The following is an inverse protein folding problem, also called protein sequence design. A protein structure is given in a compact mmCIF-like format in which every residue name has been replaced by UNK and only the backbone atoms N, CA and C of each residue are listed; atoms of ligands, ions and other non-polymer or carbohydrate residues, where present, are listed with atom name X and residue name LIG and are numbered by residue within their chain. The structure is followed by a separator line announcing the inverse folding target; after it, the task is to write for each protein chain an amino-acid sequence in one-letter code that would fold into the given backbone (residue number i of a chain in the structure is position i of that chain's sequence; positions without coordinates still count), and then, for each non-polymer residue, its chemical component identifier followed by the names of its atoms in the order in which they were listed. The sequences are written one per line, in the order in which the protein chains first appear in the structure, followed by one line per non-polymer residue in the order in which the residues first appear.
data_IF_544966582893
#
_entry.id   IF_544966582893
#
_cell.length_a   1.000
_cell.length_b   1.000
_cell.length_c   1.000
_cell.angle_alpha   90.00
_cell.angle_beta   90.00
_cell.angle_gamma   90.00
#
_symmetry.space_group_name_H-M   'P 1'
#
loop_
_entity.id
_entity.type
_entity.pdbx_description
1 polymer ?
#
# COMPACT_ATOMS: atom_id res chain seq x y z
N UNK A 1 1.11 -45.27 65.20
CA UNK A 1 0.88 -45.83 63.70
C UNK A 1 0.43 -43.96 62.75
N UNK A 2 2.14 -43.64 62.05
CA UNK A 2 2.20 -44.15 60.45
C UNK A 2 1.09 -44.49 59.68
N UNK A 3 0.69 -43.08 59.09
CA UNK A 3 0.20 -43.06 57.37
C UNK A 3 0.12 -42.18 57.09
N UNK A 4 1.05 -40.76 56.67
CA UNK A 4 1.31 -40.90 55.09
C UNK A 4 0.78 -39.81 54.14
N UNK A 5 1.15 -38.75 53.52
CA UNK A 5 1.01 -38.30 52.74
C UNK A 5 -0.06 -37.00 52.43
N UNK A 6 -0.12 -36.12 51.51
CA UNK A 6 0.40 -35.42 50.41
C UNK A 6 0.45 -34.78 50.57
N UNK A 7 2.11 -33.53 50.31
CA UNK A 7 2.21 -32.18 50.14
C UNK A 7 1.23 -31.84 48.45
N UNK A 8 0.79 -30.58 48.37
CA UNK A 8 -0.18 -30.11 47.00
C UNK A 8 1.27 -28.77 47.27
N UNK A 9 2.34 -28.69 46.29
CA UNK A 9 2.26 -27.62 46.01
C UNK A 9 1.68 -26.92 45.02
N UNK A 10 1.38 -25.65 45.59
CA UNK A 10 0.85 -24.63 44.58
C UNK A 10 1.29 -23.56 44.01
N UNK A 11 2.70 -23.58 43.69
CA UNK A 11 2.92 -22.24 42.93
C UNK A 11 2.59 -21.83 41.46
N UNK A 12 1.86 -20.95 41.55
CA UNK A 12 1.48 -20.03 40.72
C UNK A 12 2.27 -19.31 40.18
N UNK A 13 3.53 -19.84 38.98
CA UNK A 13 4.35 -19.10 38.11
C UNK A 13 3.07 -18.47 37.33
N UNK A 14 3.28 -16.63 37.58
CA UNK A 14 2.63 -16.08 36.56
C UNK A 14 3.34 -16.25 35.00
N UNK A 15 3.41 -17.03 34.52
CA UNK A 15 3.89 -16.77 32.93
C UNK A 15 2.92 -15.71 32.26
N UNK A 16 3.36 -15.06 32.35
CA UNK A 16 3.03 -13.81 31.56
C UNK A 16 3.81 -14.01 30.18
N UNK A 17 3.81 -15.31 29.28
CA UNK A 17 4.83 -15.12 28.36
C UNK A 17 4.37 -13.90 27.79
N UNK A 18 5.35 -13.10 27.26
CA UNK A 18 5.72 -12.34 26.44
C UNK A 18 5.92 -13.07 24.98
N UNK A 19 4.73 -13.47 24.18
CA UNK A 19 4.72 -14.27 23.07
C UNK A 19 4.84 -12.76 21.59
N UNK A 20 5.06 -11.75 22.11
CA UNK A 20 5.70 -10.89 21.28
C UNK A 20 7.16 -10.86 20.83
N UNK A 21 8.13 -11.29 21.48
CA UNK A 21 9.54 -11.18 21.12
C UNK A 21 10.41 -12.51 20.14
N UNK A 22 9.89 -13.65 20.18
CA UNK A 22 10.02 -14.65 19.02
C UNK A 22 10.07 -14.11 17.52
N UNK A 23 8.38 -13.46 17.44
CA UNK A 23 7.97 -13.04 15.78
C UNK A 23 9.35 -12.23 15.55
N UNK A 24 9.58 -11.16 16.24
CA UNK A 24 10.39 -10.09 15.86
C UNK A 24 11.71 -10.98 15.39
N UNK A 25 12.59 -11.61 16.03
CA UNK A 25 13.50 -12.82 15.35
C UNK A 25 13.60 -13.62 14.44
N UNK A 26 12.10 -13.68 14.03
CA UNK A 26 11.82 -14.83 12.46
C UNK A 26 11.93 -14.07 11.39
N UNK A 27 11.14 -12.54 11.67
CA UNK A 27 11.38 -12.48 9.98
C UNK A 27 12.06 -10.94 10.01
N UNK A 28 12.82 -10.44 8.68
CA UNK A 28 13.10 -9.37 8.54
C UNK A 28 12.39 -8.46 8.96
N UNK A 29 12.69 -7.14 8.89
CA UNK A 29 11.97 -6.24 9.33
C UNK A 29 11.62 -5.68 7.60
N UNK A 30 10.18 -4.85 7.71
CA UNK A 30 9.42 -4.44 6.38
C UNK A 30 8.58 -3.54 6.43
N UNK A 31 9.28 -2.26 5.51
CA UNK A 31 8.30 -1.14 5.64
C UNK A 31 7.37 -1.29 4.03
N UNK A 32 6.29 -0.78 5.35
CA UNK A 32 4.88 -1.29 5.05
C UNK A 32 4.80 0.02 3.89
N UNK A 33 4.35 -0.62 2.12
CA UNK A 33 3.99 -0.25 0.97
C UNK A 33 3.00 0.57 1.03
N UNK A 34 2.03 0.36 1.96
CA UNK A 34 0.99 1.94 1.41
C UNK A 34 1.85 2.85 2.35
N UNK A 35 2.42 2.99 3.09
CA UNK A 35 3.21 3.87 4.05
C UNK A 35 4.36 4.96 3.06
N UNK A 36 4.91 4.19 2.06
CA UNK A 36 5.61 4.24 1.01
C UNK A 36 4.77 4.76 -0.28
N UNK A 37 3.57 4.72 -0.73
CA UNK A 37 2.67 5.07 -1.81
C UNK A 37 1.92 6.12 -0.86
N UNK A 38 2.03 6.13 0.22
CA UNK A 38 1.04 7.52 0.70
C UNK A 38 2.39 8.74 1.14
N UNK A 39 3.51 8.50 0.68
CA UNK A 39 4.37 9.44 0.81
C UNK A 39 4.44 11.28 -0.27
N UNK A 40 4.94 11.79 0.27
CA UNK A 40 4.75 12.63 -0.70
C UNK A 40 5.89 13.29 -1.98
N UNK A 41 5.10 13.05 -3.21
CA UNK A 41 6.02 12.74 -4.55
C UNK A 41 5.51 14.20 -5.33
N UNK A 42 6.43 15.38 -5.48
CA UNK A 42 6.12 16.55 -6.22
C UNK A 42 6.46 16.04 -7.41
N UNK A 43 5.46 15.69 -8.33
CA UNK A 43 5.53 15.80 -9.87
C UNK A 43 6.11 17.12 -10.72
N UNK A 44 5.93 18.40 -10.11
CA UNK A 44 6.62 19.52 -10.85
C UNK A 44 7.74 19.72 -10.44
N UNK A 45 8.67 18.92 -9.73
CA UNK A 45 9.95 19.42 -9.05
C UNK A 45 11.06 18.25 -9.19
N UNK A 46 10.29 17.08 -9.28
CA UNK A 46 10.74 15.73 -9.10
C UNK A 46 10.99 15.28 -7.59
N UNK A 47 10.66 16.59 -6.67
CA UNK A 47 10.77 16.44 -4.91
C UNK A 47 10.60 15.12 -4.44
N UNK A 48 11.09 13.96 -3.63
CA UNK A 48 10.59 12.86 -2.83
C UNK A 48 10.60 13.52 -1.54
N UNK A 49 9.91 13.59 -0.20
CA UNK A 49 9.67 13.89 0.84
C UNK A 49 9.82 12.42 1.76
N UNK A 50 11.03 12.35 2.29
CA UNK A 50 10.47 11.49 3.69
C UNK A 50 9.91 12.04 4.67
N UNK A 51 9.48 11.47 5.52
CA UNK A 51 8.49 11.77 6.75
C UNK A 51 8.70 10.33 7.95
N UNK A 52 7.69 10.03 8.02
CA UNK A 52 7.05 8.92 9.16
C UNK A 52 6.47 7.88 8.14
N UNK A 53 7.20 6.83 8.57
CA UNK A 53 6.88 5.34 7.62
C UNK A 53 6.60 4.37 8.86
N UNK A 54 5.60 2.97 8.64
CA UNK A 54 5.15 1.72 9.20
C UNK A 54 5.92 0.72 8.97
N UNK A 55 6.76 0.10 10.01
CA UNK A 55 7.49 -0.79 9.44
C UNK A 55 6.92 -2.17 10.50
N UNK A 56 6.69 -3.37 9.77
CA UNK A 56 6.66 -4.41 10.71
C UNK A 56 7.80 -5.36 11.03
N UNK A 57 7.92 -6.09 11.96
CA UNK A 57 9.29 -6.96 12.72
C UNK A 57 10.42 -5.74 13.50
N UNK A 58 10.00 -4.99 13.96
CA UNK A 58 10.89 -3.93 13.82
C UNK A 58 11.71 -4.21 15.04
N UNK A 59 13.20 -4.47 14.82
CA UNK A 59 13.63 -4.52 15.87
C UNK A 59 13.37 -4.43 17.34
N UNK A 60 13.62 -5.00 18.41
CA UNK A 60 13.21 -4.26 20.05
C UNK A 60 14.16 -3.45 20.19
N UNK A 61 15.47 -3.29 20.20
CA UNK A 61 16.36 -2.27 20.23
C UNK A 61 16.58 -1.36 19.64
N UNK A 62 16.68 -0.18 19.60
CA UNK A 62 17.18 1.22 18.69
C UNK A 62 17.64 0.57 17.84
N UNK A 63 17.05 1.16 16.79
CA UNK A 63 18.19 0.35 15.55
C UNK A 63 18.77 1.37 14.69
N UNK A 64 19.60 1.17 13.74
CA UNK A 64 20.27 2.26 12.89
C UNK A 64 19.49 2.13 11.43
N UNK A 65 18.69 3.57 10.84
CA UNK A 65 17.71 3.41 9.95
C UNK A 65 18.49 4.48 9.19
N UNK A 66 18.48 4.48 7.60
CA UNK A 66 18.02 4.86 6.58
C UNK A 66 17.30 4.67 5.72
N UNK A 67 17.23 5.69 4.84
CA UNK A 67 16.01 5.41 3.48
C UNK A 67 17.22 6.24 2.26
N UNK A 68 17.43 5.17 1.75
CA UNK A 68 18.24 6.18 0.66
C UNK A 68 17.27 5.64 -1.14
N UNK A 69 17.91 6.99 -2.19
CA UNK A 69 17.80 6.72 -3.42
C UNK A 69 18.55 6.36 -4.20
N UNK A 70 18.44 5.87 -5.15
CA UNK A 70 19.71 4.97 -6.31
C UNK A 70 18.85 4.94 -7.67
N UNK A 71 19.61 5.77 -8.19
CA UNK A 71 19.38 5.56 -10.04
C UNK A 71 19.65 4.25 -10.57
N UNK A 72 19.64 4.27 -11.45
CA UNK A 72 19.44 3.04 -12.82
C UNK A 72 20.43 2.23 -12.18
N UNK A 73 22.05 2.85 -12.23
CA UNK A 73 23.40 2.47 -12.11
C UNK A 73 23.91 1.83 -10.73
N UNK A 74 22.54 2.05 -9.73
CA UNK A 74 22.78 1.51 -7.97
C UNK A 74 23.70 3.08 -7.56
N UNK A 75 23.71 4.02 -7.89
CA UNK A 75 24.65 5.33 -7.51
C UNK A 75 23.50 6.18 -6.43
N UNK A 76 24.06 6.13 -4.89
CA UNK A 76 22.69 6.80 -4.28
C UNK A 76 22.70 8.20 -4.81
N UNK A 77 21.94 8.86 -4.82
CA UNK A 77 21.92 10.20 -5.44
C UNK A 77 20.92 11.04 -3.84
N UNK A 78 20.27 10.26 -2.89
CA UNK A 78 20.24 11.01 -2.00
C UNK A 78 20.05 9.89 -0.85
N UNK A 79 20.20 10.44 0.65
CA UNK A 79 19.80 9.46 1.77
C UNK A 79 19.93 10.23 2.89
N UNK A 80 18.89 9.68 4.20
CA UNK A 80 18.41 10.08 4.82
C UNK A 80 18.16 8.98 6.15
N UNK A 81 18.69 9.72 7.15
CA UNK A 81 18.60 8.82 8.73
C UNK A 81 17.01 8.89 9.01
N UNK A 82 17.07 7.27 9.48
CA UNK A 82 16.06 7.50 10.79
C UNK A 82 16.55 8.00 12.22
N UNK A 83 15.31 8.44 12.79
CA UNK A 83 15.93 8.20 14.61
C UNK A 83 15.93 7.25 14.71
N UNK A 84 17.06 6.99 15.89
CA UNK A 84 16.70 5.65 16.50
C UNK A 84 16.03 4.52 17.58
N UNK A 85 15.06 6.04 17.66
CA UNK A 85 14.09 5.55 18.50
C UNK A 85 12.85 5.49 17.44
N UNK A 86 11.67 4.86 18.01
CA UNK A 86 9.97 5.01 17.63
C UNK A 86 9.36 5.60 17.65
N UNK A 87 8.70 6.17 16.86
CA UNK A 87 7.50 7.37 17.21
C UNK A 87 6.30 6.79 17.45
N UNK A 88 5.94 5.35 17.88
CA UNK A 88 4.81 4.55 18.18
C UNK A 88 5.37 3.40 18.27
N UNK A 89 5.12 2.66 18.53
CA UNK A 89 5.42 0.66 18.69
C UNK A 89 3.67 0.17 19.11
N UNK A 90 3.66 -1.17 18.38
CA UNK A 90 2.13 -2.06 19.26
C UNK A 90 2.39 -3.06 18.18
N UNK A 91 3.34 -3.96 19.11
CA UNK A 91 3.50 -5.53 18.59
C UNK A 91 4.64 -5.53 18.08
N UNK A 92 4.67 -6.03 16.95
CA UNK A 92 5.15 -6.17 16.04
C UNK A 92 6.04 -5.33 14.88
N UNK A 93 4.55 -4.28 15.35
CA UNK A 93 4.42 -2.69 14.34
C UNK A 93 5.11 -1.39 14.85
N UNK A 94 5.88 -0.97 14.14
CA UNK A 94 6.27 0.89 14.56
C UNK A 94 6.53 1.73 13.45
N UNK A 95 6.27 2.91 14.44
CA UNK A 95 6.49 4.03 13.14
C UNK A 95 7.48 4.65 13.53
N UNK A 96 8.56 4.70 12.10
CA UNK A 96 9.85 4.72 12.04
C UNK A 96 9.95 6.64 11.32
N UNK A 97 10.96 7.39 11.94
CA UNK A 97 10.67 8.88 11.58
C UNK A 97 11.79 9.43 10.78
N UNK A 98 11.89 9.84 9.67
CA UNK A 98 13.19 10.66 9.31
C UNK A 98 13.78 12.02 10.01
N UNK A 99 14.84 12.10 10.23
CA UNK A 99 16.02 13.36 10.81
C UNK A 99 16.05 14.13 9.72
N UNK A 100 14.85 15.31 10.01
CA UNK A 100 14.75 16.60 8.87
C UNK A 100 16.05 17.49 8.75
N UNK A 101 15.56 18.47 7.50
CA UNK A 101 14.11 18.01 6.85
C UNK A 101 14.99 17.06 5.28
N UNK A 102 14.30 15.90 4.97
CA UNK A 102 14.49 14.68 4.67
C UNK A 102 14.01 14.76 3.35
N UNK A 103 14.35 15.42 2.31
CA UNK A 103 14.03 16.12 1.23
C UNK A 103 15.12 15.44 -0.18
N UNK A 104 14.62 14.44 -1.31
CA UNK A 104 16.00 14.14 -2.50
C UNK A 104 15.11 14.59 -3.41
N UNK A 105 15.49 15.50 -4.49
CA UNK A 105 15.33 16.52 -5.62
C UNK A 105 15.92 15.46 -6.76
N UNK A 106 15.28 14.65 -7.41
CA UNK A 106 15.52 14.07 -8.65
C UNK A 106 15.35 14.98 -10.20
N UNK A 107 16.26 15.52 -11.02
CA UNK A 107 16.45 16.29 -11.89
C UNK A 107 16.53 15.09 -13.51
N UNK A 108 17.14 14.60 -13.52
CA UNK A 108 17.18 13.28 -14.56
C UNK A 108 15.85 12.21 -14.59
N UNK A 109 14.89 12.43 -15.75
CA UNK A 109 14.24 10.98 -16.30
C UNK A 109 15.38 9.55 -16.14
N UNK A 110 14.57 8.91 -15.38
CA UNK A 110 14.98 7.71 -15.49
C UNK A 110 14.13 6.80 -14.47
N UNK A 111 15.17 5.23 -14.13
CA UNK A 111 14.38 4.44 -12.94
C UNK A 111 15.05 5.03 -11.93
N UNK A 112 14.43 5.16 -10.61
CA UNK A 112 15.28 4.72 -9.25
C UNK A 112 14.17 4.19 -8.26
N UNK A 113 15.56 3.60 -7.65
CA UNK A 113 14.91 2.46 -6.32
C UNK A 113 15.08 3.27 -4.66
N UNK A 114 14.20 3.37 -4.36
CA UNK A 114 13.90 3.24 -3.29
C UNK A 114 14.31 2.92 -1.80
N UNK A 115 14.91 2.60 -1.26
CA UNK A 115 15.73 1.51 -0.11
C UNK A 115 15.80 2.09 0.73
N UNK A 116 14.83 1.21 1.55
CA UNK A 116 15.05 1.21 3.24
C UNK A 116 16.13 -0.03 3.57
N UNK A 117 17.17 0.74 4.87
CA UNK A 117 17.93 0.37 6.09
C UNK A 117 17.65 -0.03 6.93
N UNK A 118 17.62 -0.91 7.34
CA UNK A 118 17.87 -1.36 8.78
C UNK A 118 19.00 -2.44 9.12
N UNK A 119 19.46 -1.56 10.17
CA UNK A 119 20.82 -2.28 10.48
C UNK A 119 21.71 -2.66 9.69
N UNK A 120 22.14 -2.18 8.59
CA UNK A 120 22.98 -2.20 7.63
C UNK A 120 22.19 -2.89 6.42
N UNK A 121 21.18 -3.51 6.64
CA UNK A 121 20.53 -4.42 6.17
C UNK A 121 19.43 -3.95 4.99
N UNK A 122 19.52 -4.06 3.76
CA UNK A 122 18.35 -3.47 3.04
C UNK A 122 17.62 -4.30 2.93
N UNK A 123 15.96 -3.81 3.57
CA UNK A 123 14.84 -4.29 4.05
C UNK A 123 13.76 -4.20 3.26
N UNK A 124 13.33 -3.29 2.48
CA UNK A 124 12.33 -3.32 1.30
C UNK A 124 12.78 -1.92 0.35
N UNK A 125 12.88 -1.91 -0.59
CA UNK A 125 12.65 -1.47 -2.21
C UNK A 125 11.59 -0.89 -2.81
N UNK A 126 11.47 -0.01 -3.18
CA UNK A 126 10.13 0.68 -4.29
C UNK A 126 10.70 1.25 -5.19
N UNK A 127 10.57 0.23 -6.31
CA UNK A 127 11.06 1.00 -8.06
C UNK A 127 10.12 2.27 -7.88
N UNK A 128 10.84 3.15 -8.95
CA UNK A 128 10.05 4.47 -9.11
C UNK A 128 10.63 4.95 -10.36
N UNK A 129 9.71 5.52 -11.35
CA UNK A 129 10.46 6.29 -12.06
C UNK A 129 10.07 7.22 -12.68
N UNK A 130 10.76 8.17 -12.49
CA UNK A 130 11.01 9.79 -13.32
C UNK A 130 10.87 10.01 -14.24
N UNK A 131 9.58 10.67 -14.71
CA UNK A 131 9.04 11.13 -15.99
C UNK A 131 9.05 12.66 -16.26
N UNK A 132 9.93 13.35 -17.81
CA UNK A 132 10.13 14.62 -18.02
C UNK A 132 8.11 14.48 -19.13
N UNK A 133 7.30 15.16 -18.29
CA UNK A 133 6.51 15.50 -18.58
C UNK A 133 6.20 16.64 -19.07
N UNK A 134 6.70 17.98 -19.44
CA UNK A 134 6.95 18.98 -19.85
C UNK A 134 7.99 19.91 -19.88
N UNK A 135 8.55 20.47 -20.87
CA UNK A 135 9.25 21.47 -20.43
C UNK A 135 8.83 23.08 -20.81
N UNK A 136 9.14 23.94 -19.86
CA UNK A 136 8.19 25.61 -20.11
C UNK A 136 9.28 25.89 -21.70
N UNK A 137 8.56 26.59 -22.44
CA UNK A 137 8.90 27.56 -23.20
C UNK A 137 9.58 28.41 -23.16
N UNK A 138 9.55 28.85 -22.35
CA UNK A 138 9.99 30.50 -21.45
C UNK A 138 11.61 29.67 -21.22
N UNK A 139 12.30 30.65 -22.73
CA UNK A 139 14.17 30.46 -22.25
C UNK A 139 14.73 31.07 -21.09
N UNK A 140 13.88 31.95 -20.09
CA UNK A 140 14.36 32.32 -19.17
C UNK A 140 13.48 31.92 -18.10
N UNK A 141 12.96 30.78 -18.14
CA UNK A 141 12.15 30.38 -16.56
C UNK A 141 11.61 28.47 -17.64
N UNK A 142 12.91 28.26 -17.99
CA UNK A 142 12.27 26.52 -18.62
C UNK A 142 11.97 25.60 -17.22
N UNK A 143 10.71 25.59 -16.86
CA UNK A 143 10.53 24.88 -15.85
C UNK A 143 10.27 23.56 -16.28
N UNK A 144 10.85 22.79 -15.79
CA UNK A 144 10.80 21.16 -16.32
C UNK A 144 9.77 20.90 -15.42
N UNK A 145 8.83 20.09 -16.49
CA UNK A 145 7.89 19.35 -15.27
C UNK A 145 7.77 17.96 -15.15
N UNK A 146 8.19 17.35 -14.40
CA UNK A 146 8.30 15.88 -13.65
C UNK A 146 7.01 14.77 -14.06
N UNK A 147 6.62 13.51 -13.37
CA UNK A 147 5.69 12.64 -13.43
C UNK A 147 5.93 11.35 -12.79
N UNK A 148 6.13 11.31 -11.90
CA UNK A 148 6.24 9.86 -11.23
C UNK A 148 5.28 8.51 -11.57
N UNK A 149 6.54 7.70 -11.84
CA UNK A 149 5.33 6.71 -12.30
C UNK A 149 5.85 4.91 -11.59
N UNK A 150 5.44 4.39 -10.77
CA UNK A 150 5.32 3.16 -10.64
C UNK A 150 4.21 2.28 -9.79
N UNK A 151 4.58 1.94 -8.54
CA UNK A 151 3.75 0.43 -7.84
C UNK A 151 2.20 1.81 -7.71
N UNK A 152 1.87 2.25 -7.50
CA UNK A 152 0.79 3.35 -7.65
C UNK A 152 -0.22 2.85 -8.63
N UNK A 153 0.47 2.61 -9.90
CA UNK A 153 -0.61 2.53 -11.12
C UNK A 153 -0.60 0.86 -11.37
N UNK A 154 0.34 -0.02 -10.73
CA UNK A 154 0.19 -1.35 -10.51
C UNK A 154 0.13 -1.96 -9.82
N UNK A 155 -0.48 -1.49 -8.18
CA UNK A 155 -1.21 -2.41 -7.09
C UNK A 155 -1.99 -1.93 -7.04
N UNK A 156 -2.83 -2.87 -6.06
CA UNK A 156 -3.91 -2.11 -4.87
C UNK A 156 -4.36 -3.20 -3.72
N UNK A 157 -4.94 -3.12 -2.91
CA UNK A 157 -5.11 -3.81 -1.80
C UNK A 157 -6.58 -3.71 -1.54
N UNK A 158 -7.41 -4.84 -1.23
CA UNK A 158 -8.51 -5.33 -0.51
C UNK A 158 -8.54 -5.56 1.08
N UNK A 159 -9.30 -4.33 2.15
CA UNK A 159 -9.35 -4.81 3.16
C UNK A 159 -11.02 -4.70 3.05
N UNK A 160 -11.41 -5.46 4.41
CA UNK A 160 -12.86 -6.01 4.58
C UNK A 160 -13.25 -5.20 5.71
N UNK A 161 -14.65 -4.79 5.49
CA UNK A 161 -15.35 -3.91 5.90
C UNK A 161 -16.34 -4.12 6.24
N UNK A 162 -17.14 -4.47 7.60
CA UNK A 162 -18.46 -4.68 8.30
C UNK A 162 -19.55 -3.74 7.71
N UNK A 163 -20.31 -4.21 7.38
CA UNK A 163 -21.38 -3.35 7.41
C UNK A 163 -23.09 -4.32 7.35
N UNK A 164 -23.83 -3.95 8.15
CA UNK A 164 -25.05 -4.74 8.70
C UNK A 164 -24.80 -6.06 9.12
N UNK A 165 -23.49 -6.79 9.78
CA UNK A 165 -22.72 -7.49 10.20
C UNK A 165 -22.38 -8.60 9.35
N UNK A 166 -22.51 -7.90 8.30
CA UNK A 166 -21.57 -8.38 7.07
C UNK A 166 -20.05 -8.18 6.63
N UNK A 167 -19.55 -8.77 5.99
CA UNK A 167 -18.03 -7.96 5.45
C UNK A 167 -18.41 -7.60 3.93
N UNK A 168 -17.37 -6.50 3.15
CA UNK A 168 -17.69 -5.88 2.29
C UNK A 168 -16.27 -5.70 2.12
N UNK A 169 -15.85 -5.93 0.62
CA UNK A 169 -13.92 -5.53 0.19
C UNK A 169 -14.64 -4.11 0.02
N UNK A 170 -13.08 -3.61 0.40
CA UNK A 170 -13.13 -2.11 -0.18
C UNK A 170 -11.35 -2.25 -0.59
N UNK A 171 -11.67 -1.45 -2.07
CA UNK A 171 -10.23 -1.14 -2.74
C UNK A 171 -9.80 -0.30 -2.58
N UNK A 172 -8.59 -0.04 -1.95
CA UNK A 172 -7.82 0.74 -1.72
C UNK A 172 -6.96 0.88 -2.99
N UNK A 173 -6.53 2.10 -3.73
CA UNK A 173 -6.18 2.16 -5.11
C UNK A 173 -5.48 3.62 -5.18
N UNK A 174 -4.32 4.01 -5.63
CA UNK A 174 -3.72 5.23 -5.71
C UNK A 174 -3.96 6.18 -6.91
N UNK A 175 -4.62 7.14 -6.97
CA UNK A 175 -5.14 8.01 -8.66
C UNK A 175 -4.13 9.41 -8.22
N UNK A 176 -3.82 10.19 -9.46
CA UNK A 176 -3.05 11.28 -9.53
C UNK A 176 -3.15 12.12 -10.60
N UNK A 177 -2.05 12.83 -11.08
CA UNK A 177 -1.89 13.79 -12.28
C UNK A 177 -1.81 12.75 -13.89
N UNK A 178 -1.09 11.90 -13.69
CA UNK A 178 -0.95 11.08 -14.53
C UNK A 178 -2.13 10.13 -15.20
N UNK A 179 -3.30 10.09 -14.48
CA UNK A 179 -4.24 9.56 -15.03
C UNK A 179 -5.16 10.27 -15.56
N UNK A 180 -5.00 11.85 -15.29
CA UNK A 180 -5.68 12.73 -16.05
C UNK A 180 -5.67 13.24 -17.59
N UNK A 181 -6.61 13.63 -18.02
CA UNK A 181 -6.70 14.13 -19.37
C UNK A 181 -5.86 15.43 -19.62
N UNK A 182 -4.86 15.65 -20.81
CA UNK A 182 -4.09 16.22 -20.53
C UNK A 182 -4.50 17.72 -20.78
N UNK A 183 -4.05 18.90 -19.90
CA UNK A 183 -4.67 19.80 -19.24
C UNK A 183 -5.49 20.01 -18.45
N UNK A 184 -6.45 19.23 -17.76
CA UNK A 184 -7.56 18.84 -16.64
C UNK A 184 -6.34 18.49 -15.32
N UNK A 185 -7.28 18.93 -14.32
CA UNK A 185 -6.55 19.40 -13.14
C UNK A 185 -7.64 18.26 -12.42
N UNK A 186 -8.74 18.08 -12.78
CA UNK A 186 -9.24 17.10 -12.22
C UNK A 186 -10.60 16.20 -13.46
N UNK A 187 -10.87 14.94 -13.15
CA UNK A 187 -11.51 13.92 -13.89
C UNK A 187 -12.30 12.73 -12.86
N UNK A 188 -13.21 12.18 -13.26
CA UNK A 188 -13.73 11.22 -12.53
C UNK A 188 -13.63 10.06 -12.78
N UNK A 189 -13.58 9.07 -12.33
CA UNK A 189 -13.69 7.61 -12.65
C UNK A 189 -14.33 6.72 -12.16
N UNK A 190 -14.92 5.28 -13.02
CA UNK A 190 -15.53 4.36 -12.26
C UNK A 190 -15.02 3.02 -12.52
N UNK A 191 -14.99 2.18 -11.51
CA UNK A 191 -14.51 1.02 -11.28
C UNK A 191 -15.62 0.02 -11.39
N UNK A 192 -14.87 -0.99 -13.03
CA UNK A 192 -15.83 -2.33 -12.89
C UNK A 192 -14.63 -3.67 -12.64
N UNK A 193 -15.51 -4.29 -11.78
CA UNK A 193 -15.33 -5.42 -11.36
C UNK A 193 -15.55 -6.33 -12.68
N UNK A 194 -15.17 -7.34 -13.18
CA UNK A 194 -15.10 -8.50 -14.02
C UNK A 194 -14.64 -9.82 -13.91
N UNK A 195 -15.01 -10.53 -13.90
CA UNK A 195 -15.22 -12.51 -13.72
C UNK A 195 -15.23 -12.91 -14.53
N UNK A 196 -13.93 -13.90 -15.48
CA UNK A 196 -13.92 -14.73 -16.62
C UNK A 196 -14.55 -13.38 -17.99
N UNK A 197 -13.88 -12.48 -17.51
CA UNK A 197 -14.46 -11.48 -18.57
C UNK A 197 -16.19 -10.50 -18.82
N UNK A 198 -16.65 -10.82 -17.96
CA UNK A 198 -18.13 -10.46 -17.63
C UNK A 198 -17.99 -9.79 -16.01
N UNK A 199 -18.87 -8.41 -16.68
CA UNK A 199 -18.80 -7.45 -15.41
C UNK A 199 -19.92 -7.98 -14.56
N UNK A 200 -19.81 -8.18 -13.34
CA UNK A 200 -20.46 -8.78 -12.13
C UNK A 200 -20.64 -7.37 -10.91
N UNK A 201 -19.85 -6.35 -10.81
CA UNK A 201 -19.89 -5.26 -10.10
C UNK A 201 -19.22 -4.31 -10.88
N UNK A 202 -19.57 -2.95 -10.05
CA UNK A 202 -18.97 -2.05 -10.36
C UNK A 202 -19.19 -0.93 -9.30
N UNK A 203 -18.38 0.39 -9.44
CA UNK A 203 -18.42 1.29 -8.27
C UNK A 203 -19.65 2.18 -8.68
N UNK A 204 -20.21 3.26 -8.11
CA UNK A 204 -21.31 4.12 -8.28
C UNK A 204 -20.75 4.78 -8.93
N UNK A 205 -21.23 5.63 -10.11
CA UNK A 205 -20.25 6.61 -10.95
C UNK A 205 -19.54 8.04 -10.29
N UNK A 206 -20.29 7.99 -9.22
CA UNK A 206 -19.63 9.45 -8.84
C UNK A 206 -18.51 9.08 -7.14
N UNK A 207 -18.28 7.86 -6.89
CA UNK A 207 -16.99 7.71 -5.73
C UNK A 207 -16.32 8.45 -6.10
N UNK A 208 -15.88 7.81 -7.79
CA UNK A 208 -13.92 8.24 -7.97
C UNK A 208 -13.58 9.44 -8.58
N UNK A 209 -12.80 10.02 -7.55
CA UNK A 209 -11.90 11.27 -8.63
C UNK A 209 -10.65 11.57 -8.57
N UNK A 210 -10.07 11.96 -9.45
CA UNK A 210 -8.68 11.96 -9.91
C UNK A 210 -8.55 13.53 -9.73
N UNK A 211 -7.51 13.96 -8.97
CA UNK A 211 -7.00 15.55 -8.68
C UNK A 211 -5.69 15.24 -8.77
N UNK A 212 -5.01 16.95 -9.92
CA UNK A 212 -4.20 17.03 -10.26
C UNK A 212 -2.75 17.33 -8.97
N UNK A 213 -1.69 16.66 -9.02
CA UNK A 213 -0.90 16.19 -7.74
C UNK A 213 -0.38 14.74 -7.36
N UNK A 214 0.62 14.58 -7.24
CA UNK A 214 1.16 12.97 -6.60
C UNK A 214 -0.26 12.42 -6.76
N UNK A 215 -0.08 11.15 -6.64
CA UNK A 215 -1.06 9.93 -6.48
C UNK A 215 -1.47 9.86 -4.85
N UNK A 216 -2.84 9.86 -4.87
CA UNK A 216 -3.38 10.21 -3.22
C UNK A 216 -4.11 8.75 -3.58
N UNK A 217 -4.62 8.08 -2.46
CA UNK A 217 -5.54 7.03 -1.82
C UNK A 217 -6.81 7.37 -2.29
N UNK A 218 -7.46 5.92 -3.37
CA UNK A 218 -9.16 6.34 -3.28
C UNK A 218 -9.62 4.91 -3.13
N UNK A 219 -10.63 4.79 -2.49
CA UNK A 219 -11.30 3.88 -1.78
C UNK A 219 -12.46 3.77 -2.39
N UNK A 220 -13.08 2.07 -2.93
CA UNK A 220 -14.19 2.00 -3.86
C UNK A 220 -14.41 0.75 -3.22
N UNK A 221 -15.80 0.71 -2.62
CA UNK A 221 -16.86 -0.14 -2.52
C UNK A 221 -17.57 -0.47 -4.32
N UNK A 222 -18.02 -1.84 -4.02
CA UNK A 222 -18.42 -2.29 -5.40
C UNK A 222 -20.18 -2.72 -5.14
N UNK A 223 -20.70 -2.28 -6.31
CA UNK A 223 -22.09 -2.55 -6.25
C UNK A 223 -22.29 -3.39 -6.77
N UNK A 224 -23.53 -4.21 -6.59
CA UNK A 224 -24.09 -5.15 -7.95
C UNK A 224 -24.45 -3.95 -9.38
N UNK A 225 -24.48 -4.68 -10.55
CA UNK A 225 -25.03 -3.86 -11.71
C UNK A 225 -26.37 -2.93 -11.30
N UNK A 226 -26.02 -1.94 -11.99
CA UNK A 226 -27.13 -0.95 -11.48
C UNK A 226 -27.46 0.30 -13.06
N UNK A 227 -28.84 1.10 -13.01
CA UNK A 227 -28.29 1.94 -13.60
C UNK A 227 -28.10 3.10 -12.92
N UNK A 228 -28.23 4.51 -13.52
CA UNK A 228 -27.90 5.40 -13.11
C UNK A 228 -29.19 5.86 -12.32
N UNK A 229 -30.47 5.79 -12.86
CA UNK A 229 -31.38 5.85 -11.62
C UNK A 229 -31.56 4.95 -10.35
N UNK A 230 -30.62 3.85 -10.33
CA UNK A 230 -30.84 3.42 -9.00
C UNK A 230 -29.64 3.35 -8.33
N UNK A 231 -28.88 4.24 -8.16
CA UNK A 231 -27.98 4.35 -7.70
C UNK A 231 -28.54 4.57 -6.02
N UNK A 232 -29.50 5.25 -5.80
CA UNK A 232 -29.75 5.09 -4.17
C UNK A 232 -30.23 3.79 -3.49
N UNK A 233 -30.21 2.84 -4.34
CA UNK A 233 -31.04 1.97 -4.15
C UNK A 233 -30.15 0.52 -4.39
N UNK A 234 -28.50 0.88 -4.99
CA UNK A 234 -27.60 0.15 -5.43
C UNK A 234 -27.80 -0.62 -4.32
N UNK A 235 -27.36 -1.96 -4.43
CA UNK A 235 -27.11 -3.34 -3.37
C UNK A 235 -25.47 -3.71 -3.15
N UNK A 236 -25.15 -3.55 -2.51
CA UNK A 236 -23.40 -3.53 -2.25
C UNK A 236 -22.97 -5.11 -2.96
N UNK A 237 -22.18 -5.28 -3.12
CA UNK A 237 -21.69 -6.54 -4.14
C UNK A 237 -20.61 -7.23 -2.67
N UNK A 238 -21.22 -7.88 -1.48
CA UNK A 238 -20.42 -7.99 -0.64
C UNK A 238 -19.60 -9.63 -0.25
N UNK A 239 -18.78 -9.72 0.66
CA UNK A 239 -17.81 -10.70 0.64
C UNK A 239 -18.07 -11.61 -0.13
N UNK A 240 -19.43 -12.64 0.07
CA UNK A 240 -19.86 -13.51 -0.46
C UNK A 240 -19.80 -13.93 -2.06
N UNK A 241 -20.39 -12.61 -2.25
CA UNK A 241 -20.34 -12.23 -3.73
C UNK A 241 -19.00 -12.71 -4.62
N UNK A 242 -17.66 -12.15 -3.78
CA UNK A 242 -16.61 -12.04 -4.12
C UNK A 242 -15.61 -13.77 -4.04
N UNK A 243 -16.64 -14.49 -3.50
CA UNK A 243 -16.18 -15.88 -3.36
C UNK A 243 -16.45 -17.08 -3.94
N UNK A 244 -17.19 -16.71 -5.18
CA UNK A 244 -16.70 -17.37 -5.99
C UNK A 244 -15.65 -17.85 -7.18
N UNK A 245 -15.27 -19.22 -7.59
CA UNK A 245 -13.95 -19.15 -7.95
C UNK A 245 -14.29 -18.50 -9.49
N UNK A 246 -12.94 -17.75 -9.89
CA UNK A 246 -12.79 -17.43 -11.64
C UNK A 246 -11.60 -16.78 -11.74
N UNK A 247 -11.62 -15.74 -12.41
CA UNK A 247 -10.36 -15.03 -13.19
C UNK A 247 -10.93 -13.57 -12.91
N UNK A 248 -10.45 -12.85 -11.59
CA UNK A 248 -11.02 -11.28 -11.86
C UNK A 248 -10.31 -10.27 -12.03
N UNK A 249 -10.90 -8.91 -12.98
CA UNK A 249 -10.06 -7.99 -13.18
C UNK A 249 -10.56 -6.55 -12.73
N UNK A 250 -10.06 -5.98 -11.64
CA UNK A 250 -10.61 -4.47 -11.51
C UNK A 250 -10.09 -3.82 -12.64
N UNK A 251 -11.40 -3.14 -13.78
CA UNK A 251 -11.47 -2.31 -14.32
C UNK A 251 -11.08 -0.76 -13.60
N UNK A 252 -10.21 -0.06 -14.14
CA UNK A 252 -10.72 1.70 -13.56
C UNK A 252 -10.22 2.23 -14.95
N UNK A 253 -11.77 3.04 -14.97
CA UNK A 253 -12.32 3.94 -16.10
C UNK A 253 -12.36 5.37 -16.06
N UNK A 254 -11.76 6.38 -16.35
CA UNK A 254 -11.89 7.27 -16.37
C UNK A 254 -13.33 7.77 -17.21
N UNK A 255 -13.78 8.53 -16.60
CA UNK A 255 -15.30 8.84 -17.06
C UNK A 255 -15.29 10.03 -18.41
N UNK A 256 -14.16 11.03 -18.32
CA UNK A 256 -14.21 12.01 -19.78
C UNK A 256 -14.28 11.40 -21.13
N UNK A 257 -13.32 10.63 -21.06
CA UNK A 257 -12.77 10.23 -22.32
C UNK A 257 -12.95 8.37 -22.45
N UNK A 258 -13.39 7.25 -21.33
CA UNK A 258 -13.81 6.11 -21.69
C UNK A 258 -12.56 5.36 -21.20
N UNK A 259 -11.11 6.03 -21.05
CA UNK A 259 -10.01 5.56 -21.35
C UNK A 259 -10.23 4.19 -20.09
N UNK A 260 -9.27 3.27 -20.53
CA UNK A 260 -8.98 2.46 -19.11
C UNK A 260 -7.89 2.73 -18.45
N UNK A 261 -7.76 3.56 -17.13
CA UNK A 261 -6.21 4.03 -16.58
C UNK A 261 -5.66 3.21 -16.48
N UNK A 262 -5.80 1.70 -15.19
CA UNK A 262 -5.37 1.21 -14.77
C UNK A 262 -6.04 -0.54 -14.78
N UNK A 263 -5.72 -1.54 -14.51
CA UNK A 263 -6.23 -2.90 -14.57
C UNK A 263 -5.70 -3.78 -13.16
N UNK A 264 -6.27 -4.19 -12.31
CA UNK A 264 -5.87 -5.14 -11.24
C UNK A 264 -6.32 -6.60 -11.59
N UNK A 265 -5.61 -7.52 -11.61
CA UNK A 265 -6.09 -9.07 -11.86
C UNK A 265 -5.70 -9.83 -10.60
N UNK A 266 -6.57 -10.52 -10.04
CA UNK A 266 -6.22 -11.39 -9.10
C UNK A 266 -7.73 -12.63 -9.27
N UNK A 267 -6.86 -13.96 -8.82
CA UNK A 267 -7.70 -14.96 -8.63
C UNK A 267 -8.95 -15.08 -7.55
N UNK A 268 -10.01 -16.31 -7.13
CA UNK A 268 -10.55 -16.70 -6.59
C UNK A 268 -10.40 -18.22 -6.37
N UNK A 269 -9.70 -18.76 -5.62
CA UNK A 269 -9.65 -20.41 -5.44
C UNK A 269 -10.44 -20.52 -4.19
N UNK A 270 -10.88 -22.09 -4.27
CA UNK A 270 -12.01 -22.49 -2.96
C UNK A 270 -12.67 -21.35 -2.54
N UNK A 271 -13.03 -20.33 -2.79
CA UNK A 271 -13.81 -19.41 -2.10
C UNK A 271 -12.68 -18.26 -1.40
N UNK A 272 -11.60 -18.23 -1.86
CA UNK A 272 -10.51 -17.38 -0.88
C UNK A 272 -10.05 -16.61 -2.29
N UNK A 273 -10.08 -15.11 -1.84
CA UNK A 273 -9.59 -14.43 -3.08
C UNK A 273 -7.81 -14.54 -2.97
N UNK A 274 -7.01 -14.55 -3.83
CA UNK A 274 -5.73 -14.82 -3.83
C UNK A 274 -4.60 -13.33 -3.85
N UNK A 275 -3.86 -13.46 -2.65
CA UNK A 275 -3.03 -12.21 -2.89
C UNK A 275 -1.70 -12.68 -3.61
N UNK A 276 -1.07 -11.41 -3.96
CA UNK A 276 0.10 -11.43 -4.82
C UNK A 276 1.39 -12.45 -3.70
N UNK A 277 2.19 -13.17 -4.53
CA UNK A 277 3.00 -14.01 -3.81
C UNK A 277 3.84 -13.40 -2.77
N UNK A 278 3.83 -12.16 -2.97
CA UNK A 278 4.81 -11.32 -2.76
C UNK A 278 4.51 -11.04 -1.19
N UNK A 279 3.20 -11.08 -0.96
CA UNK A 279 2.65 -10.75 0.50
C UNK A 279 2.36 -12.05 1.35
N UNK A 280 3.29 -13.21 1.08
CA UNK A 280 3.07 -14.30 1.86
C UNK A 280 4.08 -14.30 2.68
N UNK A 281 3.98 -14.93 4.14
CA UNK A 281 5.27 -14.57 4.83
C UNK A 281 6.33 -15.52 4.38
N UNK A 282 7.71 -15.38 4.49
CA UNK A 282 8.72 -16.33 4.17
C UNK A 282 8.77 -16.11 2.86
N UNK A 283 7.94 -15.23 2.04
CA UNK A 283 8.48 -14.61 0.31
C UNK A 283 10.15 -14.54 0.24
N UNK A 284 10.75 -15.10 -0.87
CA UNK A 284 11.93 -15.47 -0.93
C UNK A 284 12.74 -14.46 -0.74
N UNK A 285 12.16 -13.10 -1.74
CA UNK A 285 13.48 -11.63 -1.33
C UNK A 285 12.24 -10.57 -0.57
N UNK A 286 12.94 -11.31 0.52
CA UNK A 286 12.78 -10.14 1.87
C UNK A 286 12.50 -8.62 1.66
N UNK A 287 13.68 -8.28 0.33
CA UNK A 287 13.20 -6.52 0.65
C UNK A 287 11.81 -6.76 -0.80
N UNK A 288 11.44 -7.53 -1.46
CA UNK A 288 10.50 -6.77 -2.45
C UNK A 288 9.06 -7.79 -1.21
N UNK A 289 9.05 -7.71 -0.16
CA UNK A 289 7.93 -8.73 0.55
C UNK A 289 6.92 -7.60 0.50
N UNK A 290 5.79 -7.42 0.53
CA UNK A 290 4.88 -6.61 0.69
C UNK A 290 3.68 -7.04 1.93
N UNK A 291 3.92 -5.88 3.10
CA UNK A 291 3.27 -6.28 4.29
C UNK A 291 1.69 -6.85 4.30
N UNK A 292 0.96 -7.64 4.13
CA UNK A 292 -0.41 -8.40 4.47
C UNK A 292 -1.35 -7.83 5.06
N UNK A 293 -0.97 -6.32 5.61
CA UNK A 293 -1.28 -5.43 6.72
C UNK A 293 -1.13 -3.85 6.38
N UNK A 294 -2.16 -3.60 6.67
CA UNK A 294 -2.02 -1.67 6.25
C UNK A 294 -2.89 -1.10 7.60
N UNK A 295 -2.68 0.09 7.86
CA UNK A 295 -3.32 0.83 8.97
C UNK A 295 -4.76 1.07 8.66
N UNK A 296 -5.78 0.33 9.84
CA UNK A 296 -7.44 1.01 9.88
C UNK A 296 -7.32 2.35 9.65
N UNK A 297 -7.65 2.71 8.45
CA UNK A 297 -8.70 4.23 8.49
C UNK A 297 -9.09 4.67 9.82
N UNK A 298 -8.68 5.85 10.38
CA UNK A 298 -9.96 6.44 11.34
C UNK A 298 -9.68 5.68 12.42
N UNK A 299 -8.29 5.03 12.79
CA UNK A 299 -8.22 4.16 13.90
C UNK A 299 -7.33 5.36 14.61
N UNK A 300 -6.72 6.01 15.76
CA UNK A 300 -6.49 6.60 16.72
C UNK A 300 -5.07 5.58 16.95
N UNK A 301 -4.75 4.78 17.24
CA UNK A 301 -3.20 3.87 17.73
C UNK A 301 -2.86 3.04 16.01
N UNK A 302 -2.40 2.25 16.32
CA UNK A 302 -1.49 1.73 15.80
C UNK A 302 -2.22 0.36 15.03
N UNK A 303 -3.13 0.22 14.36
CA UNK A 303 -4.23 -0.76 14.65
C UNK A 303 -4.03 -1.11 13.05
N UNK A 304 -3.02 -2.55 13.15
CA UNK A 304 -3.09 -2.84 11.66
C UNK A 304 -4.18 -4.06 11.10
N UNK A 305 -4.61 -4.18 10.30
CA UNK A 305 -5.78 -4.67 9.54
C UNK A 305 -5.19 -5.57 8.95
N UNK A 306 -5.80 -6.59 8.25
CA UNK A 306 -5.43 -7.82 6.84
C UNK A 306 -6.02 -7.08 5.39
N UNK A 307 -5.18 -7.17 4.52
CA UNK A 307 -5.09 -6.78 3.42
C UNK A 307 -4.43 -7.55 2.24
N UNK A 308 -5.15 -7.71 1.29
CA UNK A 308 -4.60 -8.48 0.67
C UNK A 308 -4.64 -7.93 -0.79
N UNK A 309 -3.58 -7.83 -1.13
CA UNK A 309 -2.60 -7.06 -2.15
C UNK A 309 -3.10 -7.66 -3.83
N UNK A 310 -3.22 -7.06 -5.00
CA UNK A 310 -3.87 -7.47 -6.33
C UNK A 310 -2.75 -6.54 -7.06
N UNK A 311 -2.29 -6.92 -8.50
CA UNK A 311 -1.45 -6.11 -9.10
C UNK A 311 -1.93 -6.34 -10.40
N UNK A 312 -1.58 -5.54 -11.48
CA UNK A 312 -2.00 -5.57 -12.90
C UNK A 312 -0.47 -6.50 -13.02
N UNK A 313 -1.10 -7.69 -13.59
CA UNK A 313 0.21 -8.67 -14.41
C UNK A 313 0.07 -8.13 -15.74
N UNK A 314 -0.74 -7.77 -16.92
CA UNK A 314 -0.89 -7.37 -17.97
C UNK A 314 0.47 -6.02 -18.63
N UNK A 315 1.32 -5.26 -17.14
CA UNK A 315 2.30 -4.29 -17.94
C UNK A 315 3.74 -4.59 -17.63
#
# INVERSE_FOLDING_TARGET
MRKLLKACLLVACVQGITLSSLASAQYAPAIDFESIMNGYFDDESGLINFTDYRVAFAPEAPFNGLVAVLDAEGTIVGQHKFFPDYANREGVFAVIRAVGPADVTLTTPGLYTIVFVVNNQPVTRFAVRLEETGSGDDPFDPVKKYGFDGYWRTMAHLTMKTWKDEQVPEITMWAGSKDLPAGKRQDMFVARLLRDGEMVAHSRETTGHIAQGHFEPKYVSMYHPHTRRQIPNAELFMLKDWQVDGAYEIEVIRQSDGKKIRSYDFDVVDGEIQSIPQSQLGYESATDFVLPRVLRKGGTALEMIEAIWIQDIKR
#
